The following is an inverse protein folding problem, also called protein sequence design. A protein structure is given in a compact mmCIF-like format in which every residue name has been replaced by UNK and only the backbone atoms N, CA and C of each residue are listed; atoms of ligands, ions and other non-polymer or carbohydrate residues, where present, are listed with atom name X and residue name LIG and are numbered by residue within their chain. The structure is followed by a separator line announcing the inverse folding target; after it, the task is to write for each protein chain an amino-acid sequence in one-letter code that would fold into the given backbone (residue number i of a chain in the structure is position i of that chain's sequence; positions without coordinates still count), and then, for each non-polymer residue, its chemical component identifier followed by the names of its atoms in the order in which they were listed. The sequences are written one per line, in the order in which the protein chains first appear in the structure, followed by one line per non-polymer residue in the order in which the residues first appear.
data_IF_767641097453
#
_entry.id   IF_767641097453
#
_cell.length_a   1.000
_cell.length_b   1.000
_cell.length_c   1.000
_cell.angle_alpha   90.00
_cell.angle_beta   90.00
_cell.angle_gamma   90.00
#
_symmetry.space_group_name_H-M   'P 1'
#
loop_
_entity.id
_entity.type
_entity.pdbx_description
1 polymer ?
#
# COMPACT_ATOMS: atom_id res chain seq x y z
N UNK A 1 -21.01 -88.82 -9.45
CA UNK A 1 -21.69 -87.26 -9.71
C UNK A 1 -20.82 -86.18 -10.07
N UNK A 2 -20.70 -86.09 -11.24
CA UNK A 2 -19.57 -85.01 -12.29
C UNK A 2 -20.86 -83.46 -12.25
N UNK A 3 -20.06 -82.88 -11.80
CA UNK A 3 -20.58 -81.37 -12.20
C UNK A 3 -20.01 -80.53 -12.76
N UNK A 4 -20.02 -80.68 -14.20
CA UNK A 4 -19.55 -79.45 -15.53
C UNK A 4 -19.39 -78.10 -14.84
N UNK A 5 -18.74 -77.35 -14.95
CA UNK A 5 -18.55 -75.86 -14.86
C UNK A 5 -18.15 -75.45 -15.97
N UNK A 6 -19.23 -74.37 -16.69
CA UNK A 6 -19.27 -73.99 -17.66
C UNK A 6 -18.62 -72.54 -17.60
N UNK A 7 -17.60 -72.35 -18.25
CA UNK A 7 -16.87 -71.01 -18.06
C UNK A 7 -17.92 -69.78 -19.01
N UNK A 8 -18.00 -68.33 -17.55
CA UNK A 8 -18.37 -67.15 -18.56
C UNK A 8 -17.59 -66.77 -19.14
N UNK A 9 -17.19 -66.38 -20.10
CA UNK A 9 -16.21 -65.19 -20.88
C UNK A 9 -16.82 -63.66 -20.20
N UNK A 10 -16.48 -63.01 -19.30
CA UNK A 10 -16.56 -61.70 -19.18
C UNK A 10 -15.97 -60.68 -19.80
N UNK A 11 -16.55 -59.88 -21.03
CA UNK A 11 -15.90 -59.04 -21.88
C UNK A 11 -15.87 -57.66 -20.88
N UNK A 12 -14.48 -57.80 -20.53
CA UNK A 12 -14.10 -55.92 -20.17
C UNK A 12 -14.23 -54.91 -21.27
N UNK A 13 -15.27 -54.51 -20.76
CA UNK A 13 -15.49 -53.06 -21.54
C UNK A 13 -14.44 -52.11 -20.85
N UNK A 14 -13.31 -51.60 -21.09
CA UNK A 14 -12.65 -50.41 -21.30
C UNK A 14 -13.02 -48.68 -21.16
N UNK A 15 -13.79 -48.82 -20.54
CA UNK A 15 -14.28 -47.38 -20.68
C UNK A 15 -13.37 -45.98 -19.76
N UNK A 16 -12.52 -45.47 -21.09
CA UNK A 16 -11.74 -44.73 -20.86
C UNK A 16 -12.40 -43.48 -20.26
N UNK A 17 -12.38 -43.22 -18.65
CA UNK A 17 -12.92 -41.99 -18.20
C UNK A 17 -11.79 -41.18 -18.37
N UNK A 18 -12.12 -40.58 -19.76
CA UNK A 18 -11.77 -38.86 -20.19
C UNK A 18 -11.71 -37.56 -18.79
N UNK A 19 -11.27 -38.03 -17.87
CA UNK A 19 -11.38 -36.98 -16.91
C UNK A 19 -10.61 -35.56 -17.87
N UNK A 20 -11.92 -34.83 -18.16
CA UNK A 20 -11.60 -33.25 -18.52
C UNK A 20 -11.02 -32.68 -17.59
N UNK A 21 -9.57 -32.49 -17.48
CA UNK A 21 -8.92 -31.16 -16.28
C UNK A 21 -9.32 -30.35 -17.41
N UNK A 22 -10.24 -29.33 -16.43
CA UNK A 22 -11.02 -27.86 -16.92
C UNK A 22 -9.59 -27.45 -16.34
N UNK A 23 -8.73 -26.89 -17.59
CA UNK A 23 -7.65 -26.00 -17.12
C UNK A 23 -8.86 -24.54 -16.65
N UNK A 24 -8.66 -24.43 -15.12
CA UNK A 24 -9.03 -22.89 -14.79
C UNK A 24 -8.73 -22.02 -15.41
N UNK A 25 -8.39 -21.99 -16.62
CA UNK A 25 -8.22 -20.35 -17.36
C UNK A 25 -8.59 -19.48 -15.80
N UNK A 26 -7.59 -19.05 -15.04
CA UNK A 26 -7.76 -17.82 -14.31
C UNK A 26 -8.25 -16.82 -15.43
N UNK A 27 -9.63 -16.51 -15.89
CA UNK A 27 -9.96 -15.36 -16.42
C UNK A 27 -8.90 -14.24 -16.42
N UNK A 28 -8.72 -13.77 -17.26
CA UNK A 28 -7.56 -13.06 -17.78
C UNK A 28 -8.73 -11.77 -17.73
N UNK A 29 -8.64 -11.02 -16.42
CA UNK A 29 -9.52 -10.12 -16.41
C UNK A 29 -8.15 -8.81 -16.71
N UNK A 30 -8.54 -8.42 -17.89
CA UNK A 30 -7.84 -7.18 -18.70
C UNK A 30 -8.19 -5.98 -18.28
N UNK A 31 -7.16 -5.26 -17.46
CA UNK A 31 -7.19 -3.61 -16.73
C UNK A 31 -8.19 -3.16 -18.35
N UNK A 32 -8.87 -2.22 -18.58
CA UNK A 32 -9.50 -1.33 -19.61
C UNK A 32 -9.20 -0.07 -19.48
N UNK A 33 -8.38 0.77 -19.88
CA UNK A 33 -8.14 2.52 -19.60
C UNK A 33 -8.89 2.84 -20.64
N UNK A 34 -9.82 4.18 -19.84
CA UNK A 34 -10.08 5.63 -20.79
C UNK A 34 -9.82 6.55 -20.08
N UNK A 35 -9.67 7.71 -21.59
CA UNK A 35 -9.53 9.16 -20.14
C UNK A 35 -10.97 10.21 -20.53
N UNK A 36 -11.43 10.50 -19.37
CA UNK A 36 -12.93 11.38 -19.70
C UNK A 36 -12.89 12.23 -20.46
N UNK A 37 -13.69 13.47 -20.63
CA UNK A 37 -13.66 14.54 -21.22
C UNK A 37 -12.98 15.44 -20.10
N UNK A 38 -12.84 15.08 -19.09
CA UNK A 38 -12.43 16.13 -18.07
C UNK A 38 -10.98 15.63 -17.80
N UNK A 39 -10.30 15.25 -18.44
CA UNK A 39 -8.90 14.37 -18.00
C UNK A 39 -8.99 13.56 -17.06
N UNK A 40 -9.79 13.11 -16.74
CA UNK A 40 -9.60 11.93 -15.32
C UNK A 40 -9.21 10.70 -16.41
N UNK A 41 -8.20 10.13 -15.60
CA UNK A 41 -8.21 8.70 -15.96
C UNK A 41 -8.48 7.38 -15.25
N UNK A 42 -9.81 6.57 -16.26
CA UNK A 42 -10.39 5.44 -15.80
C UNK A 42 -9.35 4.13 -16.18
N UNK A 43 -9.76 3.27 -15.01
CA UNK A 43 -9.07 1.79 -15.32
C UNK A 43 -9.66 0.86 -14.45
N UNK A 44 -10.26 0.21 -15.74
CA UNK A 44 -11.34 -0.59 -14.89
C UNK A 44 -11.17 -2.52 -15.00
N UNK A 45 -12.03 -3.64 -14.07
CA UNK A 45 -12.12 -4.48 -14.64
C UNK A 45 -13.21 -4.71 -13.97
N UNK A 46 -13.94 -5.50 -15.21
CA UNK A 46 -15.36 -6.29 -14.78
C UNK A 46 -14.95 -7.29 -14.58
N UNK A 47 -15.94 -7.51 -13.39
CA UNK A 47 -16.13 -9.09 -12.36
C UNK A 47 -17.56 -9.31 -12.16
N UNK A 48 -18.50 -9.76 -13.03
CA UNK A 48 -19.98 -9.95 -12.74
C UNK A 48 -20.45 -11.17 -11.63
N UNK A 49 -19.45 -11.68 -11.12
CA UNK A 49 -19.47 -12.82 -10.20
C UNK A 49 -20.29 -12.10 -8.96
N UNK A 50 -20.54 -11.18 -8.94
CA UNK A 50 -20.87 -11.05 -7.39
C UNK A 50 -21.53 -9.29 -7.87
N UNK A 51 -22.86 -8.87 -7.71
CA UNK A 51 -23.55 -7.54 -7.80
C UNK A 51 -23.36 -6.33 -6.79
N UNK A 52 -21.51 -6.32 -7.24
CA UNK A 52 -20.81 -5.13 -6.27
C UNK A 52 -19.98 -4.48 -7.25
N UNK A 53 -19.98 -3.35 -6.80
CA UNK A 53 -18.45 -2.46 -7.28
C UNK A 53 -17.99 -1.89 -6.20
N UNK A 54 -16.50 -1.83 -6.44
CA UNK A 54 -15.47 -1.37 -5.52
C UNK A 54 -14.70 0.05 -6.87
N UNK A 55 -14.96 0.94 -6.03
CA UNK A 55 -13.97 2.54 -6.60
C UNK A 55 -13.00 2.73 -5.46
N UNK A 56 -11.81 2.61 -6.23
CA UNK A 56 -10.97 3.86 -5.67
C UNK A 56 -10.61 5.22 -6.41
N UNK A 57 -10.30 6.14 -6.28
CA UNK A 57 -10.01 7.80 -6.67
C UNK A 57 -8.86 8.07 -6.16
N UNK A 58 -7.58 8.50 -6.66
CA UNK A 58 -6.61 9.22 -6.33
C UNK A 58 -6.52 10.27 -6.53
N UNK A 59 -5.84 11.14 -5.99
CA UNK A 59 -5.10 12.51 -6.21
C UNK A 59 -3.79 12.26 -5.79
N UNK A 60 -3.19 13.38 -5.93
CA UNK A 60 -1.77 13.86 -5.99
C UNK A 60 -1.96 14.93 -4.78
N UNK A 61 -2.05 14.43 -3.98
CA UNK A 61 -2.44 14.96 -2.94
C UNK A 61 -2.09 14.46 -1.41
N UNK A 62 -1.12 14.09 -1.35
CA UNK A 62 -0.31 13.47 -0.25
C UNK A 62 0.61 14.14 0.86
N UNK A 63 0.81 13.83 1.98
CA UNK A 63 1.48 14.11 2.67
C UNK A 63 3.12 15.20 2.19
N UNK A 64 3.50 14.55 1.15
CA UNK A 64 4.37 15.27 0.51
C UNK A 64 4.31 15.98 -0.52
N UNK A 65 3.13 16.79 -0.23
CA UNK A 65 2.60 18.21 -1.14
C UNK A 65 2.15 19.07 0.46
N UNK A 66 2.11 19.19 1.39
CA UNK A 66 2.10 19.59 2.24
C UNK A 66 3.11 20.87 2.74
N UNK A 67 2.39 22.42 2.85
CA UNK A 67 3.32 23.22 2.99
C UNK A 67 4.41 23.28 4.11
N UNK A 68 5.54 23.56 3.65
CA UNK A 68 6.42 23.54 4.56
C UNK A 68 5.78 24.06 6.17
N UNK A 69 6.15 23.20 7.59
CA UNK A 69 5.79 23.50 9.01
C UNK A 69 3.94 23.17 8.99
N UNK A 70 3.39 22.56 7.67
CA UNK A 70 2.19 22.18 8.31
C UNK A 70 2.18 20.74 8.13
N UNK A 71 3.21 19.70 8.06
CA UNK A 71 3.18 18.57 8.06
C UNK A 71 2.08 17.97 8.63
N UNK A 72 1.35 16.91 7.49
CA UNK A 72 -0.22 16.27 8.59
C UNK A 72 -1.59 17.23 7.87
N UNK A 73 -0.84 18.48 6.85
CA UNK A 73 -2.23 18.83 6.27
C UNK A 73 -3.27 17.89 5.43
N UNK A 74 -2.73 17.28 4.47
CA UNK A 74 -3.22 16.18 3.83
C UNK A 74 -3.96 15.41 4.34
N UNK A 75 -3.55 14.55 5.65
CA UNK A 75 -3.36 13.69 6.49
C UNK A 75 -4.89 13.87 7.15
N UNK A 76 -5.03 15.63 7.98
CA UNK A 76 -5.95 15.79 8.68
C UNK A 76 -7.06 16.30 7.80
N UNK A 77 -6.93 17.45 6.22
CA UNK A 77 -7.89 17.26 5.67
C UNK A 77 -9.03 16.08 4.99
N UNK A 78 -7.97 14.93 4.74
CA UNK A 78 -8.98 13.80 4.57
C UNK A 78 -9.63 13.39 5.90
N UNK A 79 -9.34 13.53 6.54
CA UNK A 79 -9.76 13.06 7.76
C UNK A 79 -11.41 13.45 7.86
N UNK A 80 -11.11 14.95 7.97
CA UNK A 80 -12.16 15.90 7.87
C UNK A 80 -13.52 15.37 6.89
N UNK A 81 -13.15 14.93 6.17
CA UNK A 81 -14.40 14.30 4.82
C UNK A 81 -15.44 13.61 5.12
N UNK A 82 -15.15 12.59 6.49
CA UNK A 82 -16.37 12.26 7.43
C UNK A 82 -17.24 12.89 7.71
N UNK A 83 -17.12 14.54 8.03
CA UNK A 83 -17.21 15.42 9.54
C UNK A 83 -18.51 15.64 8.66
N UNK A 84 -18.86 15.51 7.77
CA UNK A 84 -20.44 15.88 7.06
C UNK A 84 -20.51 16.56 5.81
N UNK A 85 -21.09 16.84 5.15
CA UNK A 85 -21.40 17.46 3.96
C UNK A 85 -22.22 18.78 3.86
N UNK A 86 -21.83 19.69 3.19
CA UNK A 86 -22.70 21.06 2.93
C UNK A 86 -24.08 20.37 1.84
N UNK A 87 -25.52 21.29 1.74
CA UNK A 87 -26.18 21.27 0.99
C UNK A 87 -25.32 21.62 -0.58
N UNK A 88 -25.71 20.71 -1.77
CA UNK A 88 -25.14 20.73 -3.13
C UNK A 88 -26.20 20.10 -3.65
N UNK A 89 -26.42 20.99 -4.88
CA UNK A 89 -27.40 20.04 -6.46
C UNK A 89 -28.81 19.67 -5.77
N UNK A 90 -29.26 20.57 -4.96
CA UNK A 90 -30.72 20.19 -4.37
C UNK A 90 -31.00 18.65 -3.29
N UNK A 91 -29.73 18.13 -2.95
CA UNK A 91 -29.63 17.25 -1.77
C UNK A 91 -28.90 18.53 -0.34
N UNK A 92 -29.75 18.13 0.77
CA UNK A 92 -29.18 18.68 2.06
C UNK A 92 -28.04 18.54 2.67
N UNK A 93 -27.57 19.52 3.03
CA UNK A 93 -26.51 19.05 3.96
C UNK A 93 -26.93 18.06 5.08
N UNK A 94 -25.77 17.74 5.57
CA UNK A 94 -25.98 15.97 6.54
C UNK A 94 -24.82 16.94 6.92
N UNK A 95 -25.34 16.19 9.05
CA UNK A 95 -23.95 16.50 9.78
C UNK A 95 -23.14 15.14 9.72
N UNK A 96 -22.72 15.18 10.59
CA UNK A 96 -21.54 13.72 10.88
C UNK A 96 -22.10 12.08 11.16
N UNK A 97 -23.37 12.52 12.01
CA UNK A 97 -24.25 11.48 12.05
C UNK A 97 -25.18 11.22 11.17
N UNK A 98 -25.97 12.09 10.45
CA UNK A 98 -26.71 11.76 9.68
C UNK A 98 -26.20 11.28 8.04
N UNK A 99 -24.79 11.57 7.91
CA UNK A 99 -24.01 10.88 6.79
C UNK A 99 -23.50 9.57 7.24
N UNK A 100 -23.43 9.25 8.69
CA UNK A 100 -23.23 8.03 8.73
C UNK A 100 -24.58 7.29 8.37
N UNK A 101 -25.70 7.25 9.12
CA UNK A 101 -26.70 7.03 8.56
C UNK A 101 -27.28 6.70 7.29
N UNK A 102 -27.33 7.80 6.29
CA UNK A 102 -27.08 8.12 4.93
C UNK A 102 -26.71 6.39 4.68
N UNK A 103 -25.36 6.30 4.77
CA UNK A 103 -24.28 5.65 4.18
C UNK A 103 -24.74 4.26 4.48
N UNK A 104 -25.46 3.96 5.96
CA UNK A 104 -25.41 2.42 6.36
C UNK A 104 -27.40 2.18 6.06
N UNK A 105 -27.59 3.19 5.51
CA UNK A 105 -29.35 2.76 4.79
C UNK A 105 -29.22 2.72 3.73
N UNK A 106 -27.82 2.52 3.03
CA UNK A 106 -27.59 2.24 1.29
C UNK A 106 -26.57 0.52 1.37
N UNK A 107 -26.47 0.22 2.57
CA UNK A 107 -25.01 -0.99 2.74
C UNK A 107 -24.58 -0.41 1.86
N UNK A 108 -24.25 0.67 1.85
CA UNK A 108 -22.77 1.03 0.87
C UNK A 108 -21.53 1.68 1.96
N UNK A 109 -20.61 1.75 1.47
CA UNK A 109 -19.45 2.66 2.48
C UNK A 109 -18.62 3.52 1.26
N UNK A 110 -18.19 4.76 2.11
CA UNK A 110 -17.91 5.71 1.69
C UNK A 110 -16.43 6.07 2.35
N UNK A 111 -15.08 6.28 1.58
CA UNK A 111 -14.48 6.76 2.98
C UNK A 111 -13.17 7.86 2.14
N UNK A 112 -12.20 8.56 2.96
CA UNK A 112 -10.97 9.25 2.30
C UNK A 112 -9.86 8.53 3.60
N UNK A 113 -8.60 8.64 2.73
CA UNK A 113 -7.39 8.13 3.65
C UNK A 113 -6.44 9.41 2.88
N UNK A 114 -5.38 9.51 3.51
CA UNK A 114 -3.89 9.98 2.89
C UNK A 114 -3.17 8.84 3.11
N UNK A 115 -1.54 9.40 1.96
CA UNK A 115 -0.66 8.59 2.11
C UNK A 115 0.22 9.38 2.09
N UNK A 116 2.07 9.44 1.99
CA UNK A 116 3.11 10.50 1.59
C UNK A 116 2.82 10.56 -0.08
N UNK A 117 2.04 9.94 -0.61
CA UNK A 117 2.56 10.19 -1.92
C UNK A 117 0.53 10.56 -2.57
N UNK A 118 -0.74 10.42 -1.74
CA UNK A 118 -2.03 10.46 -2.61
C UNK A 118 -2.73 10.83 -1.35
N UNK A 119 -3.80 10.95 -1.92
CA UNK A 119 -5.19 11.50 -1.23
C UNK A 119 -6.45 10.32 -2.06
N UNK A 120 -6.71 9.68 -1.03
CA UNK A 120 -7.62 8.55 -1.85
C UNK A 120 -8.96 8.67 -1.59
N UNK A 121 -10.24 8.89 -2.31
CA UNK A 121 -10.99 7.64 -1.85
C UNK A 121 -11.91 6.59 -2.50
N UNK A 122 -12.80 6.01 -1.46
CA UNK A 122 -13.12 4.62 -1.74
C UNK A 122 -14.24 4.58 -1.36
N UNK A 123 -15.42 3.50 -2.65
CA UNK A 123 -16.41 3.56 -2.90
C UNK A 123 -16.88 2.27 -2.49
N UNK A 124 -17.53 1.71 -1.84
CA UNK A 124 -18.30 -0.17 -2.22
C UNK A 124 -19.55 -0.14 -2.25
N UNK A 125 -20.44 -0.22 -3.03
CA UNK A 125 -21.90 -0.44 -3.57
C UNK A 125 -22.18 -1.89 -4.09
N UNK A 126 -23.34 -2.25 -3.36
CA UNK A 126 -24.31 -2.78 -4.48
C UNK A 126 -24.33 -2.24 -5.64
N UNK A 127 -24.70 -2.69 -7.18
CA UNK A 127 -25.13 -2.66 -7.91
C UNK A 127 -26.24 -2.38 -8.30
N UNK A 128 -27.66 -2.63 -7.55
CA UNK A 128 -28.82 -2.78 -7.30
C UNK A 128 -29.30 -1.26 -7.82
N UNK A 129 -30.44 -1.37 -8.74
CA UNK A 129 -30.96 0.09 -9.73
C UNK A 129 -31.11 0.78 -8.68
N UNK A 130 -31.88 0.38 -7.31
CA UNK A 130 -32.65 1.46 -6.42
C UNK A 130 -31.11 2.03 -5.04
N UNK A 131 -30.20 1.43 -5.33
CA UNK A 131 -28.79 1.73 -4.19
C UNK A 131 -28.14 2.51 -5.33
N UNK A 132 -27.37 1.93 -6.04
CA UNK A 132 -25.90 2.34 -6.68
C UNK A 132 -26.23 3.96 -7.02
N UNK A 133 -27.06 4.21 -7.74
CA UNK A 133 -27.58 5.93 -8.33
C UNK A 133 -27.79 6.61 -6.72
N UNK A 134 -28.52 6.48 -5.78
CA UNK A 134 -27.82 7.08 -4.49
C UNK A 134 -26.67 7.15 -3.61
N UNK A 135 -26.27 5.99 -3.90
CA UNK A 135 -24.48 5.77 -3.08
C UNK A 135 -23.53 6.84 -3.85
N UNK A 136 -23.65 6.66 -5.76
CA UNK A 136 -22.72 7.59 -5.74
C UNK A 136 -22.77 9.22 -6.16
N UNK A 137 -24.69 9.37 -5.71
CA UNK A 137 -24.80 10.65 -5.43
C UNK A 137 -24.76 11.37 -4.08
N UNK A 138 -24.22 10.55 -3.26
CA UNK A 138 -23.86 10.71 -2.05
C UNK A 138 -21.97 11.00 -1.75
N UNK A 139 -21.67 10.32 -2.33
CA UNK A 139 -20.40 10.37 -2.74
C UNK A 139 -19.73 11.34 -3.34
N UNK A 140 -20.59 11.67 -4.53
CA UNK A 140 -20.47 12.96 -5.16
C UNK A 140 -20.04 14.19 -4.17
N UNK A 141 -21.63 14.34 -3.25
CA UNK A 141 -21.65 15.36 -2.69
C UNK A 141 -20.82 15.40 -1.15
N UNK A 142 -19.89 14.82 -0.86
CA UNK A 142 -19.14 14.25 0.21
C UNK A 142 -17.64 14.87 -0.53
N UNK A 143 -17.29 14.72 -1.74
CA UNK A 143 -16.12 15.16 -2.55
C UNK A 143 -16.44 16.42 -2.71
N UNK A 144 -17.65 16.85 -3.20
CA UNK A 144 -18.00 18.20 -4.06
C UNK A 144 -18.07 18.90 -2.90
N UNK A 145 -18.60 18.50 -1.47
CA UNK A 145 -19.37 19.88 -0.56
C UNK A 145 -18.63 19.18 0.48
N UNK A 146 -17.30 19.30 1.14
CA UNK A 146 -17.31 18.76 2.36
C UNK A 146 -17.16 19.83 3.55
N UNK A 147 -18.21 19.59 4.57
CA UNK A 147 -18.44 20.67 5.28
C UNK A 147 -17.37 21.21 6.02
N UNK A 148 -16.30 20.64 6.43
CA UNK A 148 -14.66 21.58 6.65
C UNK A 148 -15.02 22.41 8.42
N UNK A 149 -15.89 22.35 9.50
CA UNK A 149 -16.30 22.81 10.26
C UNK A 149 -15.61 23.23 11.73
N UNK A 150 -15.48 24.60 12.01
CA UNK A 150 -14.23 24.46 12.59
C UNK A 150 -14.58 23.67 14.37
N UNK A 151 -15.54 23.59 14.37
CA UNK A 151 -16.24 22.87 16.03
C UNK A 151 -15.45 21.60 15.70
N UNK A 152 -15.94 20.70 14.40
CA UNK A 152 -15.39 19.61 14.60
C UNK A 152 -14.01 19.28 14.58
N UNK A 153 -12.97 20.12 13.77
CA UNK A 153 -11.52 20.01 13.68
C UNK A 153 -11.01 20.36 15.19
N UNK A 154 -11.41 21.15 15.89
CA UNK A 154 -11.52 21.72 17.16
C UNK A 154 -11.08 20.27 18.08
N UNK A 155 -12.51 19.75 17.97
CA UNK A 155 -12.84 18.31 18.50
C UNK A 155 -11.61 16.96 18.55
N UNK A 156 -11.24 17.38 16.96
CA UNK A 156 -10.42 16.09 16.47
C UNK A 156 -8.98 16.37 16.46
N UNK A 157 -8.39 18.21 16.70
CA UNK A 157 -7.17 18.73 17.22
C UNK A 157 -7.03 18.01 18.45
N UNK A 158 -7.72 18.32 19.35
CA UNK A 158 -7.75 17.37 21.12
C UNK A 158 -7.15 15.87 20.88
N UNK A 159 -8.05 15.53 19.83
CA UNK A 159 -8.14 13.80 20.14
C UNK A 159 -6.32 13.57 19.38
N UNK A 160 -6.13 14.08 18.34
CA UNK A 160 -5.07 14.22 17.40
C UNK A 160 -3.66 14.58 18.19
N UNK A 161 -3.80 15.71 19.41
CA UNK A 161 -2.84 15.84 20.10
C UNK A 161 -2.55 14.94 21.38
N UNK A 162 -3.44 14.27 21.65
CA UNK A 162 -3.35 13.21 22.58
C UNK A 162 -3.06 12.14 22.38
N UNK A 163 -3.76 11.93 21.26
CA UNK A 163 -2.74 10.64 20.76
C UNK A 163 -0.94 10.67 20.23
N UNK A 164 -0.77 11.73 20.00
CA UNK A 164 0.94 12.47 19.74
C UNK A 164 1.64 12.28 20.78
N UNK A 165 0.89 12.71 21.82
CA UNK A 165 1.63 13.14 23.08
C UNK A 165 1.98 11.34 23.78
N UNK A 166 0.68 10.12 23.34
CA UNK A 166 0.87 8.83 23.67
C UNK A 166 1.79 8.67 22.75
N UNK A 167 1.79 8.47 21.35
CA UNK A 167 2.30 7.85 20.53
C UNK A 167 4.12 8.08 20.97
N UNK A 168 4.23 9.32 21.60
CA UNK A 168 6.07 9.08 21.71
C UNK A 168 6.59 9.16 23.33
N UNK A 169 5.36 7.95 23.95
CA UNK A 169 6.18 6.97 25.24
C UNK A 169 6.17 6.44 24.38
N UNK A 170 6.14 5.90 23.45
CA UNK A 170 6.08 4.26 22.66
C UNK A 170 7.60 4.51 22.05
N UNK A 171 8.50 3.09 22.16
CA UNK A 171 9.86 3.09 21.79
C UNK A 171 9.37 2.51 20.74
N UNK A 172 8.53 1.93 19.68
CA UNK A 172 8.67 1.83 18.59
C UNK A 172 8.32 3.15 17.97
N UNK A 173 7.62 4.19 18.18
CA UNK A 173 6.96 5.11 17.56
C UNK A 173 8.28 5.81 17.22
N UNK A 174 8.99 6.10 18.62
CA UNK A 174 10.22 7.08 18.59
C UNK A 174 11.24 6.17 17.40
N UNK A 175 11.42 5.12 17.67
CA UNK A 175 12.27 4.48 16.77
C UNK A 175 12.05 4.66 15.21
N UNK A 176 10.52 4.47 14.84
CA UNK A 176 10.14 4.74 13.25
C UNK A 176 10.21 6.24 12.73
N UNK A 177 9.63 7.08 13.48
CA UNK A 177 10.22 8.46 13.55
C UNK A 177 12.16 8.87 13.39
N UNK A 178 12.67 8.48 14.11
CA UNK A 178 14.08 8.63 14.08
C UNK A 178 15.09 8.24 12.90
N UNK A 179 14.46 6.95 12.51
CA UNK A 179 14.71 6.57 11.09
C UNK A 179 14.11 6.99 10.10
N UNK A 180 12.54 7.30 10.17
CA UNK A 180 12.43 7.76 8.86
C UNK A 180 13.27 9.45 8.51
N UNK A 181 13.06 10.25 9.81
CA UNK A 181 14.09 11.42 9.66
C UNK A 181 15.86 11.45 9.34
N UNK A 182 16.36 10.53 9.98
CA UNK A 182 17.70 10.32 9.47
C UNK A 182 17.31 9.18 7.95
N UNK A 183 17.25 8.43 7.08
CA UNK A 183 16.89 8.21 6.25
C UNK A 183 16.60 9.05 5.05
N UNK A 184 15.97 9.75 4.97
CA UNK A 184 15.32 10.20 4.31
C UNK A 184 15.47 11.88 4.13
N UNK A 185 16.23 12.88 5.59
CA UNK A 185 16.92 14.00 5.33
C UNK A 185 15.57 14.82 5.51
N UNK A 186 15.72 15.86 4.52
CA UNK A 186 15.22 17.15 4.00
C UNK A 186 14.07 16.93 2.87
N UNK A 187 13.66 15.28 2.82
CA UNK A 187 12.71 14.89 1.73
C UNK A 187 11.36 14.83 2.69
N UNK A 188 10.28 15.44 1.99
CA UNK A 188 8.93 15.46 2.56
C UNK A 188 8.64 13.56 3.47
N UNK A 189 9.40 12.59 3.00
CA UNK A 189 8.81 11.02 3.09
C UNK A 189 9.37 10.96 5.07
N UNK A 190 10.26 12.23 5.19
CA UNK A 190 10.63 12.10 5.82
C UNK A 190 10.37 13.20 7.34
N UNK A 191 9.43 13.75 7.12
CA UNK A 191 8.87 14.71 8.09
C UNK A 191 7.39 13.97 8.39
N UNK A 192 6.85 14.59 9.86
CA UNK A 192 6.52 13.94 10.77
C UNK A 192 5.21 14.76 11.19
N UNK A 193 4.23 14.81 11.65
CA UNK A 193 3.81 15.43 12.52
C UNK A 193 3.75 15.74 13.91
N UNK A 194 3.89 16.65 14.14
CA UNK A 194 4.43 17.56 15.45
C UNK A 194 2.85 18.21 15.60
N UNK A 195 3.09 18.46 17.53
CA UNK A 195 2.28 19.10 18.07
C UNK A 195 2.42 20.47 17.41
N UNK A 196 3.85 21.13 17.19
CA UNK A 196 3.81 22.10 16.13
C UNK A 196 3.59 22.53 14.95
N UNK A 197 3.58 21.66 14.09
CA UNK A 197 2.82 21.48 12.61
C UNK A 197 1.14 21.33 12.86
N UNK A 198 0.59 20.84 13.87
CA UNK A 198 -0.69 20.40 13.86
C UNK A 198 -1.71 21.84 14.60
N UNK A 199 -0.82 22.58 15.25
CA UNK A 199 -1.28 23.92 15.54
C UNK A 199 -1.15 24.67 14.48
N UNK A 200 -0.63 24.75 13.52
CA UNK A 200 -0.59 25.76 12.25
C UNK A 200 -2.06 25.18 11.35
N UNK A 201 -2.36 24.23 11.38
CA UNK A 201 -3.42 23.66 10.45
C UNK A 201 -4.69 23.82 11.08
N UNK A 202 -5.62 24.91 9.76
CA UNK A 202 -6.42 24.84 10.40
C UNK A 202 -7.71 24.72 9.48
N UNK A 203 -8.97 25.25 9.33
CA UNK A 203 -10.30 24.72 8.74
C UNK A 203 -9.64 25.13 6.92
N UNK A 204 -9.16 26.48 7.25
CA UNK A 204 -8.43 27.81 6.06
C UNK A 204 -7.78 26.72 5.12
N UNK A 205 -6.84 26.44 5.55
CA UNK A 205 -5.87 25.94 5.09
C UNK A 205 -6.20 24.39 4.63
N UNK A 206 -7.11 23.62 4.80
CA UNK A 206 -7.43 22.53 4.93
C UNK A 206 -8.47 22.66 3.23
N UNK A 207 -9.26 23.86 3.02
CA UNK A 207 -9.97 24.17 2.40
C UNK A 207 -8.99 24.33 1.09
N UNK A 208 -8.37 25.17 1.48
CA UNK A 208 -7.00 25.36 0.30
C UNK A 208 -6.56 24.66 -0.06
N UNK A 209 -5.80 23.83 0.32
CA UNK A 209 -5.18 22.19 0.31
C UNK A 209 -6.24 21.58 -0.76
N UNK A 210 -7.30 21.29 0.01
CA UNK A 210 -7.93 20.44 -0.73
C UNK A 210 -8.64 21.13 -2.39
N UNK A 211 -8.76 22.31 -2.33
CA UNK A 211 -9.44 22.97 -3.87
C UNK A 211 -8.06 22.76 -4.78
N UNK A 212 -6.95 23.39 -4.27
CA UNK A 212 -5.47 23.02 -5.04
C UNK A 212 -5.56 21.73 -5.41
N UNK A 213 -6.04 20.85 -4.78
CA UNK A 213 -5.27 19.57 -5.26
C UNK A 213 -6.38 18.49 -5.58
N UNK A 214 -7.45 18.69 -5.10
CA UNK A 214 -8.71 17.62 -5.59
C UNK A 214 -9.27 18.37 -6.98
N UNK A 215 -9.26 18.07 -7.89
CA UNK A 215 -9.26 18.51 -9.14
C UNK A 215 -9.70 17.04 -10.10
N UNK A 216 -10.97 17.36 -10.98
CA UNK A 216 -11.38 15.96 -11.91
C UNK A 216 -10.53 15.84 -12.74
N UNK A 217 -9.32 16.58 -13.65
CA UNK A 217 -8.97 16.71 -14.67
C UNK A 217 -7.56 15.16 -13.73
N UNK A 218 -7.08 15.69 -12.18
CA UNK A 218 -6.17 14.94 -11.88
C UNK A 218 -6.30 13.43 -11.77
N UNK A 219 -7.47 12.99 -11.22
CA UNK A 219 -8.18 12.25 -10.88
C UNK A 219 -7.66 10.68 -11.69
N UNK A 220 -6.77 9.57 -11.07
CA UNK A 220 -7.69 8.29 -11.30
C UNK A 220 -7.84 7.78 -10.73
N UNK A 221 -9.52 6.88 -11.84
CA UNK A 221 -10.05 6.22 -10.93
C UNK A 221 -10.01 4.59 -11.12
N UNK A 222 -9.77 4.16 -10.24
CA UNK A 222 -10.04 2.58 -10.80
C UNK A 222 -11.03 1.81 -9.99
N UNK A 223 -11.96 1.45 -11.02
CA UNK A 223 -13.09 0.40 -10.53
C UNK A 223 -12.52 -1.30 -10.61
N UNK A 224 -13.13 -1.99 -9.64
CA UNK A 224 -13.87 -3.40 -9.95
C UNK A 224 -14.82 -3.94 -9.87
N UNK A 225 -15.34 -4.39 -10.25
CA UNK A 225 -17.08 -5.17 -10.26
C UNK A 225 -17.45 -5.69 -10.88
N UNK A 226 -19.35 -6.03 -11.07
CA UNK A 226 -20.53 -5.73 -11.70
C UNK A 226 -20.75 -4.74 -12.68
N UNK A 227 -19.74 -3.84 -13.58
CA UNK A 227 -19.78 -3.02 -14.20
C UNK A 227 -19.48 -3.14 -15.45
N UNK A 228 -19.83 -2.40 -16.66
CA UNK A 228 -19.48 -2.96 -17.70
C UNK A 228 -18.47 -1.22 -18.03
N UNK A 229 -17.38 -1.05 -19.13
CA UNK A 229 -16.57 -0.28 -19.31
C UNK A 229 -17.48 0.95 -19.10
N UNK A 230 -18.37 1.20 -20.27
CA UNK A 230 -19.33 2.24 -20.39
C UNK A 230 -20.31 2.58 -18.93
N UNK A 231 -20.63 1.68 -18.51
CA UNK A 231 -21.13 2.28 -16.71
C UNK A 231 -20.14 2.55 -15.88
N UNK A 232 -18.93 2.34 -16.21
CA UNK A 232 -18.02 2.71 -15.27
C UNK A 232 -17.48 3.92 -15.91
N UNK A 233 -17.32 4.31 -16.23
CA UNK A 233 -17.12 5.50 -17.35
C UNK A 233 -18.24 6.59 -16.88
N UNK A 234 -19.55 6.38 -16.64
CA UNK A 234 -21.06 7.28 -16.10
C UNK A 234 -20.64 7.49 -15.19
N UNK A 235 -20.10 6.53 -14.19
CA UNK A 235 -19.73 6.15 -12.63
C UNK A 235 -18.84 7.10 -12.16
N UNK A 236 -17.76 7.11 -12.73
CA UNK A 236 -16.64 8.08 -12.65
C UNK A 236 -16.60 9.28 -13.41
N UNK A 237 -17.77 9.81 -14.49
CA UNK A 237 -18.26 11.14 -14.38
C UNK A 237 -18.85 11.65 -13.40
N UNK A 238 -19.66 10.99 -12.75
CA UNK A 238 -20.89 11.32 -11.90
C UNK A 238 -20.06 11.67 -10.45
N UNK A 239 -19.35 10.94 -9.98
CA UNK A 239 -18.13 10.89 -9.04
C UNK A 239 -17.78 12.38 -8.78
N UNK A 240 -17.07 12.92 -10.08
CA UNK A 240 -16.04 13.63 -10.35
C UNK A 240 -16.79 15.51 -11.01
N UNK A 241 -18.46 14.69 -10.99
CA UNK A 241 -19.48 16.13 -11.27
C UNK A 241 -19.06 17.26 -10.60
N UNK A 242 -18.91 17.41 -8.95
CA UNK A 242 -18.64 18.50 -8.58
C UNK A 242 -17.47 18.72 -8.01
N UNK A 243 -16.57 18.48 -8.43
CA UNK A 243 -15.27 18.84 -8.79
C UNK A 243 -14.20 19.97 -9.76
N UNK A 244 -13.64 20.77 -9.37
CA UNK A 244 -12.93 22.06 -10.25
C UNK A 244 -12.61 20.65 -11.69
N UNK A 245 -12.89 21.52 -12.86
CA UNK A 245 -12.38 21.15 -14.37
C UNK A 245 -11.33 22.08 -14.54
N UNK A 246 -11.00 23.04 -14.27
CA UNK A 246 -10.23 23.79 -14.36
C UNK A 246 -8.51 23.93 -13.53
N UNK A 247 -7.71 24.60 -14.28
CA UNK A 247 -6.17 24.11 -12.93
C UNK A 247 -5.34 23.22 -13.06
N UNK A 248 -5.31 22.86 -14.23
CA UNK A 248 -5.05 21.30 -14.29
C UNK A 248 -3.53 21.36 -14.83
N UNK A 249 -2.84 22.16 -14.08
CA UNK A 249 -1.42 22.40 -14.87
C UNK A 249 -0.92 21.41 -13.92
N UNK A 250 0.65 21.06 -14.36
CA UNK A 250 1.19 19.81 -13.46
C UNK A 250 1.71 20.92 -12.17
N UNK A 251 1.60 19.63 -10.87
CA UNK A 251 1.71 20.56 -9.77
C UNK A 251 3.57 20.47 -9.60
N UNK A 252 3.84 21.40 -9.05
CA UNK A 252 5.29 21.59 -8.73
C UNK A 252 6.13 20.00 -8.25
N UNK A 253 7.03 20.09 -8.70
CA UNK A 253 7.78 18.58 -8.43
C UNK A 253 8.63 18.47 -7.04
N UNK A 254 8.22 17.39 -7.06
CA UNK A 254 9.00 17.26 -5.67
C UNK A 254 10.71 16.79 -5.97
N UNK A 255 11.39 17.03 -5.25
CA UNK A 255 12.62 16.72 -4.79
C UNK A 255 13.03 15.18 -5.35
N UNK A 256 13.82 14.61 -5.53
CA UNK A 256 14.39 13.30 -5.29
C UNK A 256 14.89 12.86 -4.00
N UNK A 257 14.92 11.64 -3.15
CA UNK A 257 15.26 11.00 -2.08
C UNK A 257 17.09 11.04 -2.52
N UNK A 258 17.76 11.58 -1.50
CA UNK A 258 19.32 11.58 -1.76
C UNK A 258 19.79 10.48 -1.11
N UNK A 259 20.81 9.78 -1.61
CA UNK A 259 21.46 8.84 -1.06
C UNK A 259 22.31 9.02 0.26
N UNK A 260 22.58 8.22 1.15
CA UNK A 260 22.92 8.89 2.61
C UNK A 260 24.70 8.68 2.05
N UNK A 261 25.07 9.92 2.14
CA UNK A 261 26.45 10.33 2.26
C UNK A 261 27.54 8.99 3.23
N UNK A 262 26.97 8.66 4.44
CA UNK A 262 27.58 8.27 5.38
C UNK A 262 26.63 7.50 6.54
N UNK A 263 27.12 6.38 7.36
CA UNK A 263 26.66 5.60 7.66
C UNK A 263 26.42 6.55 9.34
N UNK A 264 24.91 6.28 9.59
CA UNK A 264 24.51 7.06 11.09
C UNK A 264 23.87 5.55 12.17
N UNK A 265 24.54 5.80 13.10
CA UNK A 265 24.40 5.29 14.63
C UNK A 265 23.62 5.96 15.41
N UNK A 266 22.28 5.80 15.54
CA UNK A 266 21.30 6.68 16.91
C UNK A 266 20.60 5.83 17.78
N UNK A 267 21.69 6.16 18.93
CA UNK A 267 20.91 5.14 20.23
C UNK A 267 20.12 6.14 20.76
N UNK A 268 19.04 5.59 21.21
CA UNK A 268 18.11 6.70 22.16
C UNK A 268 17.69 5.73 23.40
N UNK A 269 18.19 6.42 25.00
CA UNK A 269 18.16 5.54 25.83
C UNK A 269 16.43 5.80 26.21
N UNK A 270 16.28 4.42 26.50
CA UNK A 270 14.57 4.50 26.79
C UNK A 270 14.28 3.18 27.67
N UNK A 271 13.86 3.23 28.78
CA UNK A 271 13.37 2.30 29.86
C UNK A 271 12.21 1.21 29.27
N UNK A 272 12.60 0.69 28.86
CA UNK A 272 11.35 -0.55 28.32
C UNK A 272 12.75 -2.33 28.38
N UNK A 273 11.28 -3.56 28.26
CA UNK A 273 11.87 -4.64 28.54
C UNK A 273 12.81 -5.13 27.23
N UNK A 274 12.13 -4.10 26.09
CA UNK A 274 12.49 -4.90 24.73
C UNK A 274 13.53 -3.44 24.40
N UNK A 275 14.56 -3.62 23.39
CA UNK A 275 14.93 -2.60 22.54
C UNK A 275 14.74 -2.93 20.85
N UNK A 276 14.04 -1.61 20.25
CA UNK A 276 13.69 -1.57 18.92
C UNK A 276 14.73 -1.44 18.42
N UNK A 277 14.94 -1.81 17.01
CA UNK A 277 16.03 -1.31 16.43
C UNK A 277 15.59 -1.75 15.02
N UNK A 278 16.21 -0.87 13.85
CA UNK A 278 15.61 -0.30 12.59
C UNK A 278 17.11 -0.41 11.82
N UNK A 279 17.64 -0.77 11.01
CA UNK A 279 18.86 -0.69 9.94
C UNK A 279 18.18 -0.37 8.76
N UNK A 280 18.44 0.69 8.09
CA UNK A 280 18.12 0.99 6.36
C UNK A 280 18.71 2.16 5.94
N UNK A 281 18.18 2.48 4.95
CA UNK A 281 18.91 3.37 3.58
C UNK A 281 17.64 3.96 3.15
N UNK A 282 17.45 4.78 1.97
CA UNK A 282 17.33 4.74 1.02
C UNK A 282 17.38 3.86 -0.36
N UNK A 283 16.02 3.47 -0.99
CA UNK A 283 15.63 1.92 -1.49
C UNK A 283 15.79 2.59 -3.04
N UNK A 284 14.32 2.11 -3.72
CA UNK A 284 14.38 2.55 -4.96
C UNK A 284 12.98 3.16 -5.39
N UNK A 285 12.54 3.51 -6.22
CA UNK A 285 11.28 3.95 -6.86
C UNK A 285 10.21 2.81 -7.35
N UNK A 286 8.75 2.91 -7.06
CA UNK A 286 8.06 1.42 -7.84
C UNK A 286 8.03 0.78 -9.41
N UNK A 287 8.38 1.99 -10.16
CA UNK A 287 8.99 2.13 -11.39
C UNK A 287 10.12 1.22 -11.68
N UNK A 288 11.03 0.98 -10.78
CA UNK A 288 12.60 0.67 -10.83
C UNK A 288 12.57 -0.38 -11.78
N UNK A 289 13.78 -0.67 -12.73
CA UNK A 289 13.41 -1.84 -13.44
C UNK A 289 14.07 -2.97 -12.66
N UNK A 290 15.04 -2.93 -11.50
CA UNK A 290 15.25 -3.80 -10.62
C UNK A 290 14.09 -4.51 -9.50
N UNK A 291 12.99 -3.96 -9.54
CA UNK A 291 11.86 -3.94 -8.64
C UNK A 291 11.74 -5.77 -8.16
N UNK A 292 11.17 -6.45 -9.59
CA UNK A 292 11.31 -7.84 -9.45
C UNK A 292 12.79 -8.44 -8.99
N UNK A 293 13.78 -8.66 -9.10
CA UNK A 293 15.10 -8.90 -8.77
C UNK A 293 15.15 -8.41 -7.38
N UNK A 294 14.70 -7.35 -6.70
CA UNK A 294 14.66 -6.87 -5.56
C UNK A 294 13.46 -7.22 -4.73
N UNK A 295 12.43 -7.88 -5.07
CA UNK A 295 11.10 -8.21 -4.62
C UNK A 295 11.52 -9.85 -4.06
N UNK A 296 12.17 -10.45 -5.22
CA UNK A 296 12.58 -12.00 -4.57
C UNK A 296 13.67 -11.93 -3.80
N UNK A 297 14.88 -10.78 -4.08
CA UNK A 297 15.92 -11.02 -3.06
C UNK A 297 15.74 -10.52 -2.11
N UNK A 298 14.45 -9.75 -1.57
CA UNK A 298 14.24 -9.66 -0.33
C UNK A 298 13.03 -10.70 0.50
N UNK A 299 12.27 -11.39 -0.24
CA UNK A 299 11.76 -12.36 0.00
C UNK A 299 13.00 -13.49 0.88
N UNK A 300 13.89 -13.74 0.25
CA UNK A 300 14.94 -14.43 0.48
C UNK A 300 15.25 -14.26 1.88
N UNK A 301 16.39 -12.31 1.64
CA UNK A 301 16.82 -11.73 2.73
C UNK A 301 15.95 -11.87 4.45
N UNK A 302 14.80 -11.31 4.22
CA UNK A 302 13.56 -11.40 5.41
C UNK A 302 12.21 -11.08 5.26
N UNK A 303 12.19 -10.85 3.86
CA UNK A 303 10.52 -10.79 3.18
C UNK A 303 9.65 -12.13 3.87
N UNK A 304 10.40 -13.15 3.43
CA UNK A 304 9.93 -14.38 3.38
C UNK A 304 9.23 -15.42 4.32
N UNK A 305 9.41 -14.76 6.01
CA UNK A 305 8.99 -14.93 6.87
C UNK A 305 9.71 -16.07 7.85
N UNK A 306 9.76 -17.51 8.19
CA UNK A 306 10.58 -18.52 8.84
C UNK A 306 11.55 -19.02 7.74
N UNK A 307 11.49 -18.93 6.35
CA UNK A 307 12.17 -19.58 5.39
C UNK A 307 13.61 -18.32 5.03
N UNK A 308 13.33 -16.67 5.41
CA UNK A 308 14.48 -16.07 5.15
C UNK A 308 15.53 -16.14 6.08
N UNK A 309 16.75 -15.44 5.24
CA UNK A 309 17.97 -15.56 6.18
C UNK A 309 18.15 -14.68 7.38
N UNK A 310 17.50 -13.38 7.28
CA UNK A 310 17.48 -13.03 8.79
C UNK A 310 16.93 -13.83 10.13
N UNK A 311 15.56 -14.42 9.68
CA UNK A 311 15.00 -15.16 10.59
C UNK A 311 15.98 -16.41 11.21
N UNK A 312 16.48 -17.18 10.31
CA UNK A 312 17.53 -17.95 10.23
C UNK A 312 18.83 -17.84 11.10
N UNK A 313 19.01 -16.81 10.31
CA UNK A 313 20.43 -15.89 11.24
C UNK A 313 19.91 -15.63 13.50
N UNK A 314 19.29 -15.11 12.85
CA UNK A 314 19.31 -13.81 14.23
C UNK A 314 18.05 -14.60 15.00
N UNK A 315 17.11 -15.31 14.52
CA UNK A 315 16.13 -15.50 15.60
C UNK A 315 16.00 -17.49 15.89
N UNK A 316 16.45 -18.25 15.00
CA UNK A 316 16.74 -19.83 15.27
C UNK A 316 17.83 -20.26 15.35
N UNK A 317 19.26 -19.28 15.27
CA UNK A 317 19.93 -19.94 15.11
C UNK A 317 20.59 -19.11 16.80
N UNK A 318 20.70 -18.08 16.95
CA UNK A 318 20.59 -17.11 17.76
C UNK A 318 19.89 -17.02 18.93
N UNK A 319 18.61 -17.10 18.59
CA UNK A 319 17.58 -16.32 19.86
C UNK A 319 17.52 -15.26 20.36
N UNK A 320 18.18 -14.17 19.29
CA UNK A 320 18.22 -12.35 19.35
C UNK A 320 17.00 -11.92 19.10
N UNK A 321 16.16 -12.22 18.86
CA UNK A 321 14.70 -11.36 18.16
C UNK A 321 13.67 -12.46 18.10
N UNK A 322 12.22 -12.67 18.41
CA UNK A 322 11.32 -13.38 18.15
C UNK A 322 10.85 -13.02 17.00
N UNK A 323 11.09 -11.46 16.37
CA UNK A 323 10.53 -11.39 14.70
C UNK A 323 11.73 -10.28 14.38
N UNK A 324 12.41 -10.63 13.35
CA UNK A 324 13.09 -9.96 12.40
C UNK A 324 12.83 -10.05 11.09
N UNK A 325 13.07 -9.18 10.53
CA UNK A 325 12.28 -9.19 8.60
C UNK A 325 12.78 -7.65 8.18
N UNK A 326 12.88 -8.11 6.66
CA UNK A 326 13.51 -6.50 5.73
C UNK A 326 12.20 -6.48 4.90
N UNK A 327 12.27 -5.14 4.35
CA UNK A 327 11.34 -4.72 3.24
C UNK A 327 11.51 -3.42 2.87
N UNK A 328 11.09 -3.41 1.44
CA UNK A 328 11.60 -2.21 0.53
C UNK A 328 9.68 -1.66 0.25
N UNK A 329 10.05 -0.35 0.57
CA UNK A 329 8.83 0.86 0.81
C UNK A 329 8.93 1.35 -0.66
N UNK A 330 8.84 0.84 -2.01
CA UNK A 330 8.70 1.92 -3.28
C UNK A 330 7.56 2.76 -3.32
N UNK A 331 8.00 3.92 -3.55
CA UNK A 331 6.77 5.07 -3.98
C UNK A 331 7.05 5.85 -5.01
N UNK A 332 6.78 7.12 -5.27
CA UNK A 332 7.12 7.76 -6.31
C UNK A 332 8.33 8.07 -6.80
N UNK A 333 8.76 8.48 -4.99
CA UNK A 333 10.21 8.42 -5.00
C UNK A 333 10.87 7.61 -4.40
N UNK A 334 11.93 7.23 -4.00
CA UNK A 334 12.99 6.15 -3.31
C UNK A 334 12.62 6.28 -2.30
N UNK A 335 11.37 5.06 -2.00
CA UNK A 335 11.28 4.59 -0.60
C UNK A 335 12.29 4.08 0.47
N UNK A 336 12.12 3.83 1.41
CA UNK A 336 13.42 3.05 2.31
C UNK A 336 12.85 1.50 2.21
N UNK A 337 14.22 0.93 2.66
CA UNK A 337 14.94 -0.40 2.97
C UNK A 337 15.16 -0.38 3.84
N UNK A 338 14.68 -1.07 4.71
CA UNK A 338 14.79 -1.32 6.23
C UNK A 338 14.66 -2.72 6.80
N UNK A 339 15.28 -3.20 7.56
CA UNK A 339 15.79 -4.21 8.18
C UNK A 339 14.87 -3.67 10.04
N UNK A 340 13.89 -4.43 10.57
CA UNK A 340 13.25 -4.32 11.60
C UNK A 340 12.87 -5.20 12.66
N UNK A 341 13.56 -5.15 14.04
CA UNK A 341 13.51 -6.75 15.21
C UNK A 341 13.45 -6.22 16.48
N UNK A 342 12.74 -6.50 17.27
CA UNK A 342 12.99 -6.05 18.42
C UNK A 342 13.66 -7.58 19.55
N UNK A 343 14.46 -6.73 20.68
CA UNK A 343 15.23 -7.86 21.42
C UNK A 343 15.32 -7.44 22.80
N UNK A 344 16.06 -8.19 23.76
CA UNK A 344 16.53 -7.75 24.99
C UNK A 344 17.36 -6.34 24.84
N UNK A 345 17.26 -5.29 25.64
CA UNK A 345 18.66 -4.28 25.66
C UNK A 345 19.92 -4.90 25.44
N UNK A 346 20.47 -5.62 26.31
CA UNK A 346 21.66 -6.30 26.52
C UNK A 346 22.29 -7.43 25.19
N UNK A 347 21.20 -7.19 24.63
CA UNK A 347 21.45 -7.97 23.01
C UNK A 347 21.33 -7.40 22.42
N UNK A 348 21.28 -5.80 22.03
CA UNK A 348 20.85 -5.25 20.57
C UNK A 348 22.13 -4.96 19.69
N UNK A 349 23.36 -5.04 20.70
CA UNK A 349 24.63 -4.41 19.73
C UNK A 349 24.74 -6.08 19.42
N UNK A 350 24.40 -7.09 19.72
CA UNK A 350 24.89 -8.50 18.97
C UNK A 350 24.04 -8.40 18.02
N UNK A 351 22.77 -8.57 18.03
CA UNK A 351 21.77 -8.56 16.81
C UNK A 351 21.61 -7.41 16.14
N UNK A 352 22.50 -6.21 16.49
CA UNK A 352 22.56 -5.39 15.28
C UNK A 352 23.85 -6.00 14.75
N UNK A 353 24.82 -6.20 14.66
CA UNK A 353 26.16 -6.80 14.48
C UNK A 353 25.53 -8.08 13.62
N UNK A 354 24.58 -8.65 13.68
CA UNK A 354 24.49 -10.15 13.02
C UNK A 354 23.58 -9.98 12.00
N UNK A 355 22.61 -8.80 11.81
CA UNK A 355 21.68 -8.80 11.38
C UNK A 355 22.87 -7.64 10.15
N UNK A 356 23.35 -6.80 9.87
CA UNK A 356 24.72 -6.48 9.56
C UNK A 356 25.11 -7.15 8.65
N UNK A 357 25.85 -8.41 9.35
CA UNK A 357 26.57 -9.54 8.79
C UNK A 357 25.90 -10.43 7.63
N UNK A 358 24.43 -10.57 7.84
CA UNK A 358 23.81 -11.39 7.05
C UNK A 358 23.06 -10.51 5.84
N UNK A 359 23.18 -9.12 6.03
CA UNK A 359 22.94 -7.93 4.83
C UNK A 359 24.17 -7.68 3.91
N UNK A 360 25.45 -7.74 5.15
CA UNK A 360 26.08 -7.56 3.67
C UNK A 360 27.07 -9.09 2.92
N UNK A 361 26.58 -10.19 3.60
CA UNK A 361 26.61 -11.42 2.85
C UNK A 361 25.92 -11.88 1.90
N UNK A 362 24.58 -11.11 1.95
CA UNK A 362 23.56 -11.01 0.92
C UNK A 362 24.01 -10.32 -0.36
N UNK A 363 24.17 -8.96 -0.04
CA UNK A 363 24.53 -8.36 -1.33
C UNK A 363 25.77 -8.77 -1.15
N UNK A 364 26.61 -9.11 -1.32
CA UNK A 364 27.90 -9.46 -1.43
C UNK A 364 28.12 -10.77 -2.28
N UNK A 365 27.37 -11.94 -1.89
CA UNK A 365 27.31 -13.57 -2.41
C UNK A 365 26.27 -13.42 -3.34
N UNK A 366 25.20 -12.90 -2.80
CA UNK A 366 23.47 -13.13 -3.62
C UNK A 366 23.13 -14.33 -2.87
N UNK A 367 21.94 -14.87 -3.23
CA UNK A 367 21.31 -16.46 -3.35
C UNK A 367 22.02 -17.19 -3.84
N UNK A 368 21.80 -18.41 -3.20
CA UNK A 368 21.68 -20.09 -3.75
C UNK A 368 20.57 -20.21 -4.75
N UNK A 369 20.76 -20.78 -5.63
CA UNK A 369 19.64 -21.76 -6.65
C UNK A 369 18.49 -21.94 -6.09
N UNK A 370 18.96 -22.93 -5.03
CA UNK A 370 17.94 -23.47 -4.39
C UNK A 370 17.14 -22.35 -3.43
N UNK A 371 17.47 -21.35 -3.25
CA UNK A 371 16.89 -20.01 -2.41
C UNK A 371 15.94 -19.10 -3.31
N UNK A 372 16.48 -19.45 -4.37
CA UNK A 372 16.04 -17.95 -5.12
C UNK A 372 14.66 -19.36 -6.08
N UNK A 373 14.67 -20.53 -6.29
CA UNK A 373 13.36 -21.77 -6.74
C UNK A 373 12.52 -21.34 -5.27
N UNK A 374 12.78 -21.72 -4.44
CA UNK A 374 11.80 -21.72 -3.55
C UNK A 374 11.59 -20.59 -2.98
N UNK A 375 11.90 -19.14 -3.71
CA UNK A 375 10.94 -18.01 -3.36
C UNK A 375 10.39 -17.61 -4.00
N UNK A 376 10.19 -18.27 -5.38
CA UNK A 376 9.57 -17.94 -6.43
C UNK A 376 8.33 -18.94 -6.44
N UNK A 377 8.59 -20.38 -6.05
CA UNK A 377 7.48 -21.38 -5.84
C UNK A 377 6.47 -20.63 -4.81
N UNK A 378 7.28 -19.82 -3.74
CA UNK A 378 6.47 -18.87 -3.11
C UNK A 378 5.76 -17.96 -3.27
N UNK A 379 6.74 -17.35 -4.13
CA UNK A 379 5.63 -15.97 -4.50
C UNK A 379 4.54 -15.94 -5.66
N UNK A 380 5.07 -17.05 -6.38
CA UNK A 380 3.55 -17.35 -7.57
C UNK A 380 2.96 -18.10 -6.90
N UNK A 381 3.05 -19.47 -6.33
CA UNK A 381 2.16 -19.96 -5.42
C UNK A 381 1.22 -19.00 -5.12
N UNK A 382 1.72 -18.23 -4.14
CA UNK A 382 0.99 -17.12 -3.77
C UNK A 382 0.28 -15.88 -4.18
N UNK A 383 0.82 -15.75 -5.96
CA UNK A 383 0.06 -14.68 -6.24
C UNK A 383 -1.48 -14.42 -6.84
N UNK A 384 -2.03 -15.87 -6.74
CA UNK A 384 -3.71 -15.84 -6.37
C UNK A 384 -4.09 -15.08 -5.27
N UNK A 385 -3.78 -15.25 -4.42
CA UNK A 385 -4.24 -15.05 -3.05
C UNK A 385 -4.23 -13.42 -2.92
N UNK A 386 -3.55 -13.10 -4.29
CA UNK A 386 -3.46 -11.06 -4.09
C UNK A 386 -3.99 -10.88 -4.54
N UNK A 387 -4.94 -11.30 -5.54
CA UNK A 387 -6.27 -10.95 -6.82
C UNK A 387 -7.41 -11.78 -6.02
N UNK A 388 -8.03 -12.12 -5.07
CA UNK A 388 -9.21 -13.11 -5.16
C UNK A 388 -9.98 -12.70 -4.53
N UNK A 389 -10.24 -11.52 -4.47
CA UNK A 389 -11.48 -10.20 -4.09
C UNK A 389 -11.44 -9.31 -4.67
N UNK A 390 -12.25 -8.68 -4.83
CA UNK A 390 -12.86 -7.41 -5.70
C UNK A 390 -11.79 -6.09 -4.98
N UNK A 391 -11.55 -6.76 -3.89
CA UNK A 391 -11.33 -5.35 -3.12
C UNK A 391 -9.47 -5.39 -3.15
N UNK A 392 -8.80 -6.72 -3.37
CA UNK A 392 -7.83 -6.88 -3.60
C UNK A 392 -7.02 -6.89 -4.89
N UNK A 393 -8.43 -6.74 -5.96
CA UNK A 393 -7.87 -6.69 -7.48
C UNK A 393 -7.83 -5.16 -7.06
N UNK A 394 -9.03 -4.47 -6.95
CA UNK A 394 -8.90 -3.31 -7.19
C UNK A 394 -7.75 -2.05 -6.09
N UNK A 395 -7.04 -3.03 -5.24
CA UNK A 395 -5.80 -2.16 -4.73
C UNK A 395 -4.40 -2.42 -5.47
N UNK A 396 -4.62 -3.83 -6.38
CA UNK A 396 -3.16 -3.55 -7.25
C UNK A 396 -3.80 -2.74 -8.60
N UNK A 397 -5.13 -2.66 -9.08
CA UNK A 397 -5.26 -1.95 -10.00
C UNK A 397 -5.14 -0.28 -9.52
N UNK A 398 -5.14 0.11 -8.74
CA UNK A 398 -5.24 1.62 -8.46
C UNK A 398 -3.59 2.12 -8.28
N UNK A 399 -2.58 0.44 -7.50
CA UNK A 399 -1.08 0.96 -7.94
C UNK A 399 -0.73 0.66 -9.28
N UNK A 400 -1.24 0.03 -9.83
CA UNK A 400 -1.01 0.15 -11.77
C UNK A 400 -1.04 1.49 -12.05
N UNK A 401 -2.27 1.69 -11.73
CA UNK A 401 -2.72 3.38 -12.37
C UNK A 401 -2.34 4.44 -11.74
N UNK A 402 -1.68 4.09 -10.03
CA UNK A 402 -0.74 5.36 -9.76
C UNK A 402 0.78 6.00 -10.17
N UNK A 403 0.87 4.39 -10.91
CA UNK A 403 2.00 4.65 -11.24
C UNK A 403 2.71 4.04 -12.53
N UNK A 404 1.43 4.20 -13.36
CA UNK A 404 1.83 3.88 -14.93
C UNK A 404 2.46 2.93 -15.10
N UNK A 405 1.81 1.38 -14.20
CA UNK A 405 2.42 0.46 -15.09
C UNK A 405 2.34 -0.11 -16.67
N UNK A 406 2.64 -0.76 -16.87
CA UNK A 406 1.55 -1.50 -17.61
C UNK A 406 0.19 -2.16 -17.52
N UNK A 407 -0.51 -1.91 -18.19
CA UNK A 407 -2.04 -2.36 -17.85
C UNK A 407 -1.91 -4.18 -17.63
N UNK A 408 -1.12 -4.89 -18.47
CA UNK A 408 -0.91 -6.49 -18.66
C UNK A 408 -0.02 -6.98 -17.47
N UNK A 409 0.23 -5.96 -16.37
CA UNK A 409 1.01 -6.27 -15.42
C UNK A 409 0.61 -7.32 -14.54
N UNK A 410 -0.28 -7.57 -14.18
CA UNK A 410 -0.74 -8.60 -13.30
C UNK A 410 -0.76 -10.17 -14.31
N UNK A 411 -0.86 -10.19 -15.27
CA UNK A 411 -1.07 -10.98 -16.32
C UNK A 411 0.42 -11.67 -16.51
N UNK A 412 1.44 -10.98 -16.52
CA UNK A 412 2.46 -11.08 -16.75
C UNK A 412 3.46 -11.01 -15.40
N UNK A 413 2.49 -10.66 -14.42
CA UNK A 413 3.48 -10.95 -13.06
C UNK A 413 4.39 -11.96 -12.76
N UNK A 414 3.67 -13.25 -12.62
CA UNK A 414 4.05 -14.74 -12.44
C UNK A 414 5.18 -14.77 -13.33
N UNK A 415 5.20 -14.75 -15.08
CA UNK A 415 6.58 -14.55 -15.67
C UNK A 415 7.54 -14.40 -15.55
N UNK A 416 7.39 -12.54 -15.17
CA UNK A 416 8.28 -11.88 -14.50
C UNK A 416 8.86 -12.19 -13.05
N UNK A 417 8.93 -12.61 -12.02
CA UNK A 417 9.08 -13.41 -11.18
C UNK A 417 10.20 -14.86 -11.34
N UNK A 418 9.50 -15.46 -12.27
CA UNK A 418 10.02 -16.47 -12.86
C UNK A 418 11.28 -16.15 -14.07
N UNK A 419 11.28 -15.37 -14.31
CA UNK A 419 12.37 -14.96 -15.11
C UNK A 419 14.05 -14.19 -14.43
N UNK A 420 13.65 -13.84 -12.84
CA UNK A 420 14.56 -13.88 -12.01
C UNK A 420 15.60 -14.42 -12.18
N UNK A 421 16.88 -14.15 -12.04
CA UNK A 421 18.06 -15.56 -11.49
C UNK A 421 19.24 -15.04 -10.20
N UNK A 422 19.37 -15.66 -9.87
CA UNK A 422 20.35 -15.09 -8.71
C UNK A 422 21.43 -14.20 -9.29
N UNK A 423 21.49 -14.07 -10.28
CA UNK A 423 23.07 -13.38 -10.46
C UNK A 423 21.97 -11.48 -10.86
N UNK A 424 20.40 -11.78 -11.23
CA UNK A 424 19.81 -10.32 -11.49
C UNK A 424 19.74 -9.81 -9.87
N UNK A 425 19.28 -10.67 -8.56
CA UNK A 425 19.11 -10.74 -7.15
C UNK A 425 20.33 -9.94 -6.88
N UNK A 426 21.76 -10.62 -7.08
CA UNK A 426 22.78 -9.95 -6.29
C UNK A 426 23.12 -8.73 -7.19
N UNK A 427 22.98 -9.10 -8.30
CA UNK A 427 23.28 -7.19 -8.98
C UNK A 427 22.20 -5.69 -8.40
N UNK A 428 21.30 -6.44 -8.60
CA UNK A 428 20.16 -5.24 -8.17
C UNK A 428 20.58 -5.00 -6.57
N UNK A 429 20.61 -5.82 -5.70
CA UNK A 429 21.29 -5.67 -4.45
C UNK A 429 22.47 -5.24 -3.96
N UNK A 430 23.69 -5.48 -4.95
CA UNK A 430 24.30 -4.47 -5.24
C UNK A 430 24.55 -3.06 -5.63
N UNK A 431 23.81 -2.66 -6.64
CA UNK A 431 23.25 -1.90 -6.80
C UNK A 431 22.84 -0.74 -6.32
N UNK A 432 21.81 -1.40 -5.05
CA UNK A 432 20.66 -0.43 -4.34
C UNK A 432 21.22 -0.40 -3.09
N UNK A 433 22.14 -1.21 -2.70
CA UNK A 433 22.47 -1.01 -1.43
C UNK A 433 23.46 -1.40 -0.83
N UNK A 434 23.83 -0.33 -0.09
CA UNK A 434 25.40 0.09 0.74
C UNK A 434 25.56 -0.28 2.13
N UNK A 435 25.76 -1.49 2.46
CA UNK A 435 25.61 -1.89 4.16
C UNK A 435 26.30 -1.06 4.92
N UNK A 436 27.37 -0.68 4.55
CA UNK A 436 28.33 0.10 5.32
C UNK A 436 27.88 1.78 5.49
N UNK A 437 26.85 2.42 4.56
CA UNK A 437 26.32 4.03 5.09
C UNK A 437 24.85 3.76 5.47
N UNK A 438 24.19 2.79 6.08
CA UNK A 438 23.33 2.48 6.39
C UNK A 438 23.23 3.70 8.01
N UNK A 439 21.81 3.47 7.94
CA UNK A 439 21.11 4.13 9.35
C UNK A 439 20.81 3.12 10.13
N UNK A 440 21.13 3.10 11.57
CA UNK A 440 20.91 2.36 12.23
C UNK A 440 20.42 3.17 13.35
N UNK A 441 18.83 2.73 14.19
CA UNK A 441 18.32 3.54 15.17
C UNK A 441 18.11 2.44 16.21
N UNK A 442 18.55 2.38 17.52
CA UNK A 442 18.15 1.62 18.76
C UNK A 442 17.52 2.77 19.21
N UNK A 443 16.17 2.37 20.24
CA UNK A 443 15.82 2.57 21.40
C UNK A 443 15.34 1.90 22.37
N UNK A 444 15.93 1.77 23.26
CA UNK A 444 15.64 1.19 24.70
C UNK A 444 16.73 0.42 25.00
N UNK A 445 17.31 0.00 26.25
CA UNK A 445 17.96 0.28 27.15
C UNK A 445 18.78 1.46 27.93
N UNK A 446 19.40 1.02 29.11
CA UNK A 446 19.91 2.19 30.02
C UNK A 446 21.42 2.32 28.55
N UNK A 447 21.74 3.82 29.44
CA UNK A 447 22.85 4.06 28.93
C UNK A 447 24.41 3.53 28.72
#
# INVERSE_FOLDING_TARGET
MQFTIKSIAARAGTTACTALFTLNTWANLPIQSTTLPSGAQVYVVSSMGIPMVDVQIEFDAGDRRDPQGMTGLASMTSGQLSKGVLAWQGRPALDENQLGEAWADLGASFGAGGSDDRMGFSLRSLTYPDLLPKALALAAQQMAAPAFTAAKWQRDIERVSANLKESNTKPATIAARRFNAAVYGSHPYGYDLTEQSLRRINVQAMRSFYTAHIRACRAKVSIVGAVTQADAEKLATQLLAGLPQEGCDALPAVPEVQPLAAAQNIKVPFESAQAHVSIGQPGYKRTDPDFFALLVGNHILGGGGFTSRLTREVREKRGLSYSVYSYFSPGLHAGAFAIGLQTRPDQAAQAVQVSRDVLASFVAQGPTPEEVQAAKDNLIGGFALRIDSNKKLLDNVANIAWVNLPLDYLTTWSQRVDKITAQDIQAAMQRKLQPDKMVTVVVGGAD
#
